data_IF_126116397432
#
_entry.id   IF_126116397432
#
_cell.length_a   1.000
_cell.length_b   1.000
_cell.length_c   1.000
_cell.angle_alpha   90.00
_cell.angle_beta   90.00
_cell.angle_gamma   90.00
#
_symmetry.space_group_name_H-M   'P 1'
#
loop_
_entity.id
_entity.type
_entity.pdbx_description
1 polymer ?
#
# COMPACT_ATOMS: atom_id res chain seq x y z
N UNK A 1 -15.65 -14.10 -6.78
CA UNK A 1 -14.24 -14.49 -6.22
C UNK A 1 -13.46 -13.08 -6.92
N UNK A 2 -12.91 -12.29 -5.95
CA UNK A 2 -11.78 -11.52 -6.56
C UNK A 2 -10.58 -11.79 -6.74
N UNK A 3 -9.80 -11.68 -7.76
CA UNK A 3 -8.20 -11.98 -7.86
C UNK A 3 -7.23 -11.42 -7.28
N UNK A 4 -6.69 -12.09 -6.44
CA UNK A 4 -5.76 -11.34 -6.19
C UNK A 4 -4.31 -10.35 -7.43
N UNK A 5 -3.96 -9.66 -7.12
CA UNK A 5 -2.80 -8.45 -7.91
C UNK A 5 -1.57 -8.75 -7.03
N UNK A 6 -0.07 -8.91 -7.85
CA UNK A 6 0.92 -8.90 -7.45
C UNK A 6 1.67 -7.64 -7.93
N UNK A 7 2.13 -7.14 -6.53
CA UNK A 7 2.87 -6.03 -7.55
C UNK A 7 4.43 -5.75 -6.60
N UNK A 8 5.44 -5.19 -7.71
CA UNK A 8 6.52 -5.71 -6.62
C UNK A 8 7.35 -4.15 -6.65
N UNK A 9 8.07 -3.71 -6.13
CA UNK A 9 9.13 -2.77 -6.07
C UNK A 9 9.94 -2.34 -4.41
N UNK A 10 11.02 -1.33 -4.99
CA UNK A 10 11.63 -1.18 -3.65
C UNK A 10 11.64 -0.06 -3.08
N UNK A 11 11.78 0.43 -1.90
CA UNK A 11 11.22 0.74 -1.12
C UNK A 11 11.78 2.17 -1.56
N UNK A 12 11.20 3.40 -1.67
CA UNK A 12 12.18 4.79 -1.76
C UNK A 12 11.60 5.98 -0.85
N UNK A 13 12.43 6.52 -0.95
CA UNK A 13 12.16 8.26 0.73
C UNK A 13 10.62 8.80 -0.03
N UNK A 14 9.61 8.96 0.93
CA UNK A 14 8.67 9.54 0.33
C UNK A 14 8.43 10.81 1.69
N UNK A 15 7.33 11.47 1.53
CA UNK A 15 6.78 12.49 2.87
C UNK A 15 6.65 12.07 4.20
N UNK A 16 7.02 10.61 4.16
CA UNK A 16 7.14 10.49 5.93
C UNK A 16 5.68 10.96 6.29
N UNK A 17 4.70 11.46 5.58
CA UNK A 17 2.94 12.04 6.41
C UNK A 17 2.77 10.67 7.62
N UNK A 18 2.65 9.53 7.17
CA UNK A 18 2.09 8.33 8.14
C UNK A 18 3.07 8.52 9.18
N UNK A 19 4.10 8.91 9.13
CA UNK A 19 4.94 8.39 10.06
C UNK A 19 5.10 9.80 11.08
N UNK A 20 4.84 10.65 10.83
CA UNK A 20 4.49 11.93 11.68
C UNK A 20 3.26 11.99 12.46
N UNK A 21 2.43 10.74 11.73
CA UNK A 21 0.67 10.63 12.14
C UNK A 21 0.84 9.07 13.26
N UNK A 22 1.71 8.67 13.35
CA UNK A 22 2.19 7.06 14.12
C UNK A 22 1.95 6.12 13.07
N UNK A 23 1.82 6.12 11.54
CA UNK A 23 1.60 5.11 10.75
C UNK A 23 2.92 4.73 9.98
N UNK A 24 3.86 4.30 9.87
CA UNK A 24 4.99 4.54 8.70
C UNK A 24 4.81 3.57 8.05
N UNK A 25 4.33 4.43 6.92
CA UNK A 25 4.13 3.75 5.43
C UNK A 25 5.61 3.59 4.65
N UNK A 26 5.48 2.83 4.06
CA UNK A 26 6.71 2.69 2.51
C UNK A 26 6.52 3.00 1.47
N UNK A 27 7.12 4.27 0.83
CA UNK A 27 6.82 4.21 -0.69
C UNK A 27 7.15 3.96 -1.59
N UNK A 28 6.89 3.19 -2.58
CA UNK A 28 6.90 2.53 -3.37
C UNK A 28 6.69 2.83 -5.07
N UNK A 29 7.72 3.28 -6.27
CA UNK A 29 7.29 3.70 -7.37
C UNK A 29 7.05 2.49 -8.09
N UNK A 30 5.97 2.52 -8.75
CA UNK A 30 5.27 1.24 -10.02
C UNK A 30 5.28 1.65 -11.38
N UNK A 31 6.61 1.31 -12.17
CA UNK A 31 5.51 1.54 -14.15
C UNK A 31 4.61 1.19 -13.47
N UNK A 32 3.73 1.84 -15.19
CA UNK A 32 2.47 2.09 -14.97
C UNK A 32 2.77 0.72 -16.20
N UNK A 33 1.17 -0.45 -15.41
CA UNK A 33 0.68 -1.34 -16.00
C UNK A 33 -0.31 -1.60 -16.39
N UNK A 34 -1.47 -2.76 -16.63
CA UNK A 34 -2.86 -3.04 -16.43
C UNK A 34 -2.81 -3.67 -15.57
N UNK A 35 -2.18 -4.40 -14.41
CA UNK A 35 -2.28 -4.56 -13.23
C UNK A 35 -2.13 -3.03 -12.35
N UNK A 36 -1.34 -2.44 -12.51
CA UNK A 36 -1.63 -1.45 -11.53
C UNK A 36 -2.36 -0.58 -11.93
N UNK A 37 -2.53 -0.26 -13.14
CA UNK A 37 -4.27 0.69 -13.30
C UNK A 37 -5.30 0.19 -12.53
N UNK A 38 -5.72 -1.44 -12.74
CA UNK A 38 -6.99 -1.84 -11.61
C UNK A 38 -6.43 -1.79 -10.15
N UNK A 39 -5.20 -1.62 -9.95
CA UNK A 39 -5.12 -1.80 -8.37
C UNK A 39 -5.65 -0.53 -7.71
N UNK A 40 -5.54 0.85 -8.76
CA UNK A 40 -6.09 1.96 -7.70
C UNK A 40 -6.87 1.38 -6.46
N UNK A 41 -6.53 2.40 -5.61
CA UNK A 41 -7.56 2.64 -4.34
C UNK A 41 -6.43 1.79 -3.31
N UNK A 42 -7.21 1.24 -1.91
CA UNK A 42 -6.43 1.14 -0.98
C UNK A 42 -6.99 -0.37 -0.70
N UNK A 43 -6.53 -1.25 -0.12
CA UNK A 43 -6.26 -2.81 0.09
C UNK A 43 -5.75 -3.55 1.17
N UNK A 44 -6.08 -5.04 1.47
CA UNK A 44 -5.75 -5.30 2.47
C UNK A 44 -4.88 -6.28 1.66
N UNK A 45 -3.34 -6.15 2.21
CA UNK A 45 -2.62 -6.90 1.39
C UNK A 45 -1.73 -7.90 2.02
N UNK A 46 -0.97 -8.93 1.39
CA UNK A 46 -0.02 -9.42 2.06
C UNK A 46 1.56 -8.59 1.88
N UNK A 47 2.37 -8.35 2.68
CA UNK A 47 3.48 -8.01 2.31
C UNK A 47 4.80 -8.67 2.52
N UNK A 48 5.86 -9.09 1.46
CA UNK A 48 6.91 -9.80 1.73
C UNK A 48 8.06 -9.24 1.56
N UNK A 49 8.84 -9.15 2.27
CA UNK A 49 10.27 -8.73 2.21
C UNK A 49 11.23 -9.46 1.66
N UNK A 50 11.13 -9.32 0.54
CA UNK A 50 12.10 -10.59 -0.98
C UNK A 50 13.39 -11.00 0.11
N UNK A 51 13.86 -9.95 1.03
CA UNK A 51 15.47 -10.32 1.17
C UNK A 51 15.62 -10.91 2.67
N UNK A 52 14.49 -11.58 3.46
CA UNK A 52 14.44 -12.02 4.56
C UNK A 52 13.15 -13.29 4.53
N UNK A 53 11.97 -12.88 3.58
CA UNK A 53 11.48 -13.98 3.42
C UNK A 53 10.35 -13.91 4.68
N UNK A 54 10.42 -12.61 5.38
CA UNK A 54 9.19 -12.41 6.20
C UNK A 54 7.90 -11.94 5.49
N UNK A 55 7.24 -11.93 5.85
CA UNK A 55 5.56 -11.36 5.81
C UNK A 55 4.73 -11.18 6.59
N UNK A 56 4.11 -9.65 6.28
CA UNK A 56 2.98 -8.62 7.46
C UNK A 56 1.92 -8.67 6.61
N UNK A 57 1.16 -8.48 7.28
CA UNK A 57 -0.10 -7.99 7.16
C UNK A 57 -0.17 -6.62 6.93
N UNK A 58 -0.81 -6.24 6.06
CA UNK A 58 -0.55 -4.62 5.88
C UNK A 58 -1.97 -3.98 4.69
N UNK A 59 -1.88 -3.08 4.94
CA UNK A 59 -2.73 -1.87 4.04
C UNK A 59 -1.26 -1.34 2.58
N UNK A 60 -2.33 -1.33 1.72
CA UNK A 60 -1.23 -0.69 0.60
C UNK A 60 -2.66 0.00 -0.11
N UNK A 61 -2.10 1.76 -0.26
CA UNK A 61 -3.02 2.24 -1.48
C UNK A 61 -2.45 2.84 -2.94
N UNK A 62 -2.85 2.50 -3.76
CA UNK A 62 -2.01 2.74 -4.87
C UNK A 62 -3.11 3.75 -5.63
N UNK A 63 -1.66 4.62 -6.20
CA UNK A 63 -2.50 5.79 -5.94
C UNK A 63 -1.87 6.28 -7.51
N UNK A 64 -2.33 6.97 -8.31
CA UNK A 64 -2.06 7.55 -9.73
C UNK A 64 -1.75 9.11 -9.24
N UNK A 65 -0.43 9.13 -9.24
CA UNK A 65 -0.31 11.01 -9.67
C UNK A 65 0.42 11.63 -10.78
N UNK A 66 -0.42 12.13 -11.52
CA UNK A 66 0.69 12.63 -13.00
C UNK A 66 0.95 13.90 -12.42
N UNK A 67 2.64 13.67 -12.60
CA UNK A 67 2.76 15.27 -12.60
C UNK A 67 3.42 15.92 -13.77
N UNK A 68 3.16 17.07 -13.89
CA UNK A 68 3.27 17.50 -15.15
C UNK A 68 4.70 17.49 -15.28
N UNK A 69 5.30 17.40 -14.43
CA UNK A 69 6.82 17.58 -14.75
C UNK A 69 7.32 15.95 -15.25
N UNK A 70 6.66 15.16 -15.10
CA UNK A 70 6.96 13.43 -15.66
C UNK A 70 6.10 12.88 -16.20
N UNK A 71 5.03 13.99 -17.02
CA UNK A 71 4.48 13.36 -18.13
C UNK A 71 4.86 12.54 -19.07
N UNK A 72 5.96 11.13 -19.02
CA UNK A 72 6.18 10.55 -19.82
C UNK A 72 5.44 9.67 -20.34
N UNK A 73 6.04 9.10 -21.54
CA UNK A 73 5.35 8.43 -22.59
C UNK A 73 4.17 7.22 -22.03
N UNK A 74 5.19 6.85 -21.14
CA UNK A 74 4.12 5.18 -19.69
C UNK A 74 3.05 6.57 -19.02
N UNK A 75 2.54 7.41 -19.19
CA UNK A 75 1.43 7.84 -19.28
C UNK A 75 1.54 8.28 -17.47
N UNK A 76 2.80 8.08 -16.64
CA UNK A 76 3.03 8.70 -15.23
C UNK A 76 3.46 7.79 -14.23
N UNK A 77 3.44 8.21 -13.20
CA UNK A 77 4.04 7.21 -12.19
C UNK A 77 3.51 7.19 -11.33
N UNK A 78 3.12 6.01 -10.88
CA UNK A 78 2.18 5.31 -10.10
C UNK A 78 2.93 5.03 -8.74
N UNK A 79 2.18 4.97 -7.52
CA UNK A 79 2.90 5.65 -6.36
C UNK A 79 2.05 4.31 -5.52
N UNK A 80 2.92 3.29 -4.98
CA UNK A 80 1.81 2.16 -3.66
C UNK A 80 2.72 3.49 -2.85
N UNK A 81 1.95 2.98 -1.79
CA UNK A 81 2.05 3.51 0.17
C UNK A 81 1.53 2.31 0.92
N UNK A 82 2.94 1.50 1.43
CA UNK A 82 2.36 0.14 2.22
C UNK A 82 2.41 0.47 3.87
N UNK A 83 1.75 0.07 4.39
CA UNK A 83 1.25 0.20 6.32
C UNK A 83 1.53 -1.10 6.13
N UNK A 84 3.15 -1.73 7.09
CA UNK A 84 3.07 -2.89 7.12
C UNK A 84 2.68 -3.40 9.08
N UNK A 85 1.20 -3.94 8.82
CA UNK A 85 1.07 -3.59 10.76
C UNK A 85 2.12 -5.12 11.61
N UNK A 86 2.25 -4.32 12.69
CA UNK A 86 3.06 -5.13 13.84
C UNK A 86 4.26 -5.09 13.12
N UNK A 87 4.82 -4.29 11.92
CA UNK A 87 6.36 -4.22 11.67
C UNK A 87 6.93 -3.08 12.48
N UNK A 88 8.31 -3.13 12.87
CA UNK A 88 9.32 -2.41 13.71
C UNK A 88 10.09 -2.29 12.65
N UNK A 89 10.76 -1.25 11.82
CA UNK A 89 11.76 -1.02 11.37
C UNK A 89 12.16 -0.36 10.37
N UNK A 90 13.18 -0.08 9.18
CA UNK A 90 13.10 0.39 8.33
C UNK A 90 13.06 0.23 7.32
N UNK A 91 12.98 -0.06 5.92
CA UNK A 91 12.34 -0.54 4.76
C UNK A 91 13.13 0.39 4.15
N UNK A 92 13.74 1.15 3.71
CA UNK A 92 14.32 1.85 2.74
C UNK A 92 15.19 1.02 2.12
N UNK A 93 15.34 1.04 0.69
CA UNK A 93 15.80 0.32 0.17
C UNK A 93 15.25 -1.13 -0.11
N UNK A 94 14.68 -1.58 0.52
CA UNK A 94 14.43 -3.44 0.66
C UNK A 94 13.53 -3.36 -0.54
N UNK A 95 13.44 -4.57 -1.00
CA UNK A 95 12.22 -5.13 -2.27
C UNK A 95 11.58 -5.91 -1.66
N UNK A 96 9.95 -5.30 -2.01
CA UNK A 96 8.57 -6.03 -1.31
C UNK A 96 7.74 -6.03 -2.66
N UNK A 97 7.24 -7.53 -1.73
CA UNK A 97 6.20 -7.87 -2.74
C UNK A 97 5.00 -7.49 -2.40
N UNK A 98 4.07 -7.05 -3.15
CA UNK A 98 2.97 -6.67 -2.35
C UNK A 98 1.52 -7.76 -3.21
N UNK A 99 1.00 -8.18 -2.36
CA UNK A 99 -0.32 -9.43 -2.56
C UNK A 99 -1.72 -8.84 -2.46
N UNK A 100 -1.94 -8.00 -3.22
CA UNK A 100 -3.27 -7.45 -3.07
C UNK A 100 -4.44 -8.10 -3.07
N UNK A 101 -5.21 -8.44 -1.83
CA UNK A 101 -6.45 -9.65 -1.66
C UNK A 101 -7.54 -9.34 -1.25
N UNK A 102 -7.56 -8.02 -0.63
CA UNK A 102 -9.12 -7.26 -0.55
C UNK A 102 -9.32 -6.08 -0.98
N UNK A 103 -9.80 -5.64 -1.87
CA UNK A 103 -10.26 -4.07 -2.06
C UNK A 103 -10.98 -3.23 -1.29
N UNK A 104 -10.85 -2.65 -0.47
CA UNK A 104 -11.29 -2.00 0.87
C UNK A 104 -12.01 -0.21 -0.16
N UNK A 105 -11.83 -0.09 -0.44
CA UNK A 105 -11.92 1.61 -1.13
C UNK A 105 -11.44 2.32 -1.97
N UNK A 106 -11.82 3.41 -2.48
CA UNK A 106 -10.79 3.83 -3.61
C UNK A 106 -9.88 5.00 -2.99
N UNK A 107 -8.85 5.23 -3.69
CA UNK A 107 -7.82 6.47 -3.06
C UNK A 107 -8.81 7.80 -2.56
N UNK A 108 -8.81 8.27 -1.86
CA UNK A 108 -9.42 10.07 -1.93
C UNK A 108 -8.06 10.70 -0.99
N UNK A 109 -8.70 12.14 -1.46
CA UNK A 109 -7.86 13.40 -1.03
C UNK A 109 -8.80 13.44 0.69
N UNK A 110 -7.81 14.03 1.46
CA UNK A 110 -7.95 14.33 2.68
C UNK A 110 -8.26 16.05 2.88
N UNK A 111 -8.97 16.11 3.87
CA UNK A 111 -9.21 17.85 3.75
C UNK A 111 -8.05 18.23 5.46
N UNK A 112 -7.91 17.17 5.85
CA UNK A 112 -7.23 17.59 6.95
C UNK A 112 -6.07 16.38 7.73
N UNK A 113 -5.17 16.38 8.53
CA UNK A 113 -4.07 15.45 8.67
C UNK A 113 -4.92 14.31 9.70
N UNK A 114 -5.80 14.94 10.54
CA UNK A 114 -6.70 14.60 11.12
C UNK A 114 -8.15 13.28 10.54
N UNK A 115 -8.48 13.97 9.42
CA UNK A 115 -9.16 13.27 8.53
C UNK A 115 -8.23 11.60 7.89
N UNK A 116 -7.15 12.06 7.74
CA UNK A 116 -6.64 10.73 7.06
C UNK A 116 -6.43 10.06 8.29
N UNK A 117 -5.69 10.17 9.52
CA UNK A 117 -5.55 9.58 10.20
C UNK A 117 -6.58 9.00 10.39
N UNK A 118 -7.80 9.16 10.84
CA UNK A 118 -9.09 8.47 10.89
C UNK A 118 -9.49 7.60 10.06
N UNK A 119 -9.15 8.16 8.92
CA UNK A 119 -9.43 6.79 7.93
C UNK A 119 -8.50 5.75 7.81
N UNK A 120 -7.15 5.80 7.96
CA UNK A 120 -6.33 5.12 8.45
C UNK A 120 -6.57 3.67 9.31
N UNK A 121 -7.16 4.62 10.49
CA UNK A 121 -7.81 3.70 11.31
C UNK A 121 -8.29 2.83 11.27
N UNK A 122 -10.04 3.41 10.58
CA UNK A 122 -10.96 2.61 10.14
C UNK A 122 -10.43 1.46 9.36
N UNK A 123 -8.95 1.85 7.86
CA UNK A 123 -9.05 0.87 6.98
C UNK A 123 -8.12 -0.29 7.73
N UNK A 124 -7.27 -0.22 9.32
CA UNK A 124 -7.09 -1.18 9.81
C UNK A 124 -7.73 -1.72 10.70
N UNK A 125 -8.76 -0.98 11.11
CA UNK A 125 -10.03 -2.16 11.73
C UNK A 125 -10.83 -3.17 11.02
N UNK A 126 -10.85 -2.39 9.56
CA UNK A 126 -11.87 -3.12 8.68
C UNK A 126 -10.71 -4.45 8.04
N UNK A 127 -9.09 -3.62 7.92
CA UNK A 127 -8.43 -5.17 7.72
C UNK A 127 -8.27 -6.29 8.52
N UNK A 128 -8.25 -5.82 10.05
CA UNK A 128 -7.66 -6.69 10.73
C UNK A 128 -9.15 -7.73 11.32
N UNK A 129 -10.44 -7.55 10.74
CA UNK A 129 -11.36 -7.65 11.12
C UNK A 129 -11.49 -8.82 9.92
N UNK A 130 -11.40 -8.61 8.65
CA UNK A 130 -11.44 -9.58 7.79
C UNK A 130 -10.54 -10.48 7.93
N UNK A 131 -9.06 -10.47 8.27
CA UNK A 131 -8.03 -11.44 8.65
C UNK A 131 -8.66 -12.41 9.86
N UNK A 132 -9.49 -12.28 10.97
CA UNK A 132 -9.55 -12.54 11.86
C UNK A 132 -11.18 -13.50 11.95
N UNK A 133 -11.60 -13.13 10.59
CA UNK A 133 -13.24 -13.76 10.38
C UNK A 133 -13.10 -14.34 9.32
N UNK A 134 -11.86 -14.67 8.01
CA UNK A 134 -11.75 -15.36 6.72
C UNK A 134 -10.45 -15.86 7.08
N UNK A 135 -10.78 -17.91 7.38
CA UNK A 135 -9.45 -18.88 7.54
C UNK A 135 -8.55 -18.83 5.98
N UNK A 136 -9.46 -18.07 5.28
CA UNK A 136 -8.25 -18.36 4.12
C UNK A 136 -7.38 -17.13 4.14
N UNK A 137 -7.40 -16.34 4.98
CA UNK A 137 -6.26 -15.48 5.23
C UNK A 137 -5.13 -15.67 6.21
N UNK A 138 -3.99 -16.54 5.74
CA UNK A 138 -2.78 -16.97 6.70
C UNK A 138 -1.81 -16.08 5.92
N UNK A 139 -0.71 -16.18 7.48
CA UNK A 139 1.03 -15.74 6.50
C UNK A 139 1.69 -16.41 5.96
#
# INVERSE_FOLDING_TARGET
>A
MQKAITIQGRVRPGRRLGRTLGFPTANIHLAMSEDVRAAEGVWLARITILESGERYWGLVNVGRRPTVETATEDGGICKAEAWLLDFDGDLYGSELRLDLLRYLRPERKFASVEELRQAMERDKKQAINIIENDDEYTL
#
